data_IF_321230284129
#
_entry.id   IF_321230284129
#
_cell.length_a   1.000
_cell.length_b   1.000
_cell.length_c   1.000
_cell.angle_alpha   90.00
_cell.angle_beta   90.00
_cell.angle_gamma   90.00
#
_symmetry.space_group_name_H-M   'P 1'
#
loop_
_entity.id
_entity.type
_entity.pdbx_description
1 polymer ?
#
# COMPACT_ATOMS: atom_id res chain seq x y z
N UNK A 1 -17.53 -16.73 -7.84
CA UNK A 1 -17.20 -17.80 -8.59
C UNK A 1 -18.60 -18.80 -7.72
N UNK A 2 -19.19 -19.17 -6.81
CA UNK A 2 -19.41 -20.45 -6.61
C UNK A 2 -20.96 -20.37 -7.31
N UNK A 3 -21.29 -19.49 -7.24
CA UNK A 3 -22.65 -19.26 -8.28
C UNK A 3 -22.59 -19.81 -9.60
N UNK A 4 -21.28 -19.06 -10.42
CA UNK A 4 -20.83 -19.94 -11.50
C UNK A 4 -20.14 -21.17 -12.03
N UNK A 5 -20.52 -21.69 -10.82
CA UNK A 5 -19.61 -23.19 -11.12
C UNK A 5 -18.16 -23.45 -11.21
N UNK A 6 -17.64 -22.16 -10.88
CA UNK A 6 -16.16 -21.55 -10.76
C UNK A 6 -15.68 -22.48 -9.57
N UNK A 7 -14.13 -22.85 -8.75
CA UNK A 7 -13.69 -23.83 -7.62
C UNK A 7 -13.28 -22.31 -7.16
N UNK A 8 -13.20 -21.37 -5.98
CA UNK A 8 -12.37 -21.31 -5.07
C UNK A 8 -11.46 -21.63 -4.40
N UNK A 9 -10.63 -21.11 -4.32
CA UNK A 9 -9.00 -21.27 -3.79
C UNK A 9 -8.84 -20.67 -2.34
N UNK A 10 -8.63 -20.96 -0.71
CA UNK A 10 -8.81 -20.58 0.24
C UNK A 10 -7.05 -20.74 0.23
N UNK A 11 -6.40 -19.32 0.33
CA UNK A 11 -4.69 -19.46 0.20
C UNK A 11 -4.48 -19.91 1.58
N UNK A 12 -3.49 -20.80 1.86
CA UNK A 12 -2.92 -20.69 3.49
C UNK A 12 -2.60 -19.89 4.41
N UNK A 13 -2.60 -19.43 5.39
CA UNK A 13 -2.53 -18.08 6.26
C UNK A 13 -1.22 -17.94 6.06
N UNK A 14 -0.36 -18.86 6.12
CA UNK A 14 1.47 -18.81 5.69
C UNK A 14 1.48 -17.58 4.72
N UNK A 15 0.38 -17.77 3.59
CA UNK A 15 1.14 -17.33 2.38
C UNK A 15 0.43 -15.87 2.56
N UNK A 16 0.61 -15.45 3.43
CA UNK A 16 0.54 -13.81 4.41
C UNK A 16 2.30 -13.08 4.32
N UNK A 17 3.21 -14.24 4.64
CA UNK A 17 4.28 -14.05 4.62
C UNK A 17 5.47 -14.45 4.03
N UNK A 18 5.08 -14.94 2.80
CA UNK A 18 5.84 -15.27 1.70
C UNK A 18 6.07 -14.88 -0.18
N UNK A 19 5.88 -13.55 -0.37
CA UNK A 19 5.24 -12.82 -1.93
C UNK A 19 5.32 -14.09 -3.00
N UNK A 20 6.70 -14.76 -2.77
CA UNK A 20 6.77 -16.10 -3.86
C UNK A 20 6.23 -16.88 -4.29
N UNK A 21 5.65 -17.22 -2.53
CA UNK A 21 4.44 -18.08 -2.29
C UNK A 21 3.04 -18.23 -3.19
N UNK A 22 2.69 -17.25 -3.43
CA UNK A 22 1.57 -16.37 -4.30
C UNK A 22 1.32 -17.27 -5.67
N UNK A 23 2.49 -16.52 -6.37
CA UNK A 23 2.91 -17.22 -7.68
C UNK A 23 3.13 -18.78 -7.95
N UNK A 24 3.91 -19.24 -6.82
CA UNK A 24 3.53 -20.78 -7.02
C UNK A 24 1.93 -21.53 -6.54
N UNK A 25 1.78 -20.80 -5.93
CA UNK A 25 0.47 -21.14 -5.76
C UNK A 25 -0.80 -20.90 -6.89
N UNK A 26 -0.71 -20.01 -7.79
CA UNK A 26 -1.13 -19.51 -8.94
C UNK A 26 -1.36 -20.88 -10.07
N UNK A 27 0.48 -21.05 -10.15
CA UNK A 27 0.34 -21.89 -10.70
C UNK A 27 0.16 -23.19 -10.82
N UNK A 28 0.82 -23.90 -9.57
CA UNK A 28 -0.03 -25.07 -9.08
C UNK A 28 -1.32 -25.49 -8.55
N UNK A 29 -2.29 -24.81 -8.41
CA UNK A 29 -3.73 -24.55 -8.58
C UNK A 29 -4.04 -24.13 -9.51
N UNK A 30 -3.49 -23.42 -10.94
CA UNK A 30 -3.71 -23.26 -11.99
C UNK A 30 -5.16 -21.96 -12.21
N UNK A 31 -4.85 -21.15 -11.25
CA UNK A 31 -5.79 -20.11 -10.65
C UNK A 31 -6.09 -19.27 -12.48
N UNK A 32 -7.27 -19.15 -12.53
CA UNK A 32 -7.69 -17.81 -14.24
C UNK A 32 -8.02 -17.13 -13.53
N UNK A 33 -8.17 -16.53 -12.24
CA UNK A 33 -9.05 -15.11 -12.07
C UNK A 33 -8.35 -14.83 -10.51
N UNK A 34 -7.89 -13.44 -10.67
CA UNK A 34 -6.91 -12.83 -9.50
C UNK A 34 -7.08 -11.84 -9.53
N UNK A 35 -7.30 -11.51 -7.95
CA UNK A 35 -7.72 -9.66 -8.28
C UNK A 35 -7.37 -9.07 -6.62
N UNK A 36 -6.80 -8.44 -7.39
CA UNK A 36 -5.54 -7.79 -5.80
C UNK A 36 -5.60 -6.22 -6.11
N UNK A 37 -5.26 -4.76 -5.30
CA UNK A 37 -4.93 -3.89 -5.49
C UNK A 37 -3.39 -3.35 -6.54
N UNK A 38 -3.41 -2.73 -7.17
CA UNK A 38 -2.26 -2.38 -7.63
C UNK A 38 -1.12 -2.33 -7.53
N UNK A 39 -1.13 -1.18 -5.82
CA UNK A 39 0.28 -1.29 -5.19
C UNK A 39 0.77 -2.27 -4.84
N UNK A 40 -0.06 -3.55 -4.47
CA UNK A 40 0.39 -5.13 -4.31
C UNK A 40 0.46 -6.00 -5.75
N UNK A 41 0.19 -5.80 -6.60
CA UNK A 41 0.64 -6.36 -8.00
C UNK A 41 2.11 -5.56 -7.87
N UNK A 42 2.19 -4.66 -8.16
CA UNK A 42 3.62 -3.84 -8.29
C UNK A 42 4.63 -4.19 -7.94
N UNK A 43 4.46 -4.66 -6.78
CA UNK A 43 5.32 -5.03 -5.72
C UNK A 43 5.30 -6.81 -5.77
N UNK A 44 4.41 -7.65 -6.48
CA UNK A 44 4.52 -8.96 -6.90
C UNK A 44 5.02 -9.38 -7.77
N UNK A 45 4.80 -8.23 -8.78
CA UNK A 45 5.30 -8.65 -10.35
C UNK A 45 6.52 -9.14 -10.43
N UNK A 46 7.87 -8.32 -10.03
CA UNK A 46 9.02 -8.49 -10.26
C UNK A 46 9.64 -10.40 -10.20
N UNK A 47 8.46 -10.83 -8.74
CA UNK A 47 8.42 -12.24 -8.18
C UNK A 47 8.26 -13.25 -8.74
N UNK A 48 7.58 -12.93 -9.84
CA UNK A 48 6.54 -14.05 -11.32
C UNK A 48 7.78 -14.86 -12.00
N UNK A 49 7.76 -15.71 -11.87
CA UNK A 49 8.57 -16.53 -12.98
C UNK A 49 7.50 -16.49 -14.14
N UNK A 50 8.39 -16.90 -15.30
CA UNK A 50 8.10 -16.70 -16.53
C UNK A 50 6.69 -17.36 -17.37
N UNK A 51 6.40 -18.49 -16.59
CA UNK A 51 5.45 -19.83 -16.75
C UNK A 51 4.29 -19.64 -15.79
N UNK A 52 4.43 -18.68 -14.58
CA UNK A 52 3.51 -18.96 -13.45
C UNK A 52 2.47 -17.82 -13.87
N UNK A 53 2.28 -17.24 -14.83
CA UNK A 53 1.24 -16.41 -15.03
C UNK A 53 0.46 -16.92 -16.35
N UNK A 54 0.97 -18.02 -16.39
CA UNK A 54 0.35 -18.95 -18.01
C UNK A 54 -1.26 -19.22 -17.68
N UNK A 55 -1.70 -19.81 -16.19
CA UNK A 55 -3.16 -20.03 -15.86
C UNK A 55 -4.05 -18.74 -16.13
N UNK A 56 -2.97 -17.71 -15.78
CA UNK A 56 -3.90 -16.34 -15.12
C UNK A 56 -4.52 -15.90 -16.42
N UNK A 57 -6.19 -15.87 -16.83
CA UNK A 57 -6.85 -15.33 -17.93
C UNK A 57 -7.53 -13.67 -17.60
N UNK A 58 -7.49 -13.92 -16.05
CA UNK A 58 -8.48 -12.53 -15.88
C UNK A 58 -7.43 -11.96 -14.47
N UNK A 59 -7.04 -10.84 -14.47
CA UNK A 59 -6.46 -9.61 -13.46
C UNK A 59 -7.48 -8.89 -13.38
N UNK A 60 -7.80 -8.76 -12.04
CA UNK A 60 -8.75 -7.33 -11.36
C UNK A 60 -8.00 -6.71 -10.66
N UNK A 61 -8.22 -5.28 -11.30
CA UNK A 61 -7.65 -4.39 -10.30
C UNK A 61 -8.32 -3.04 -9.64
N UNK A 62 -8.19 -2.96 -8.39
CA UNK A 62 -9.19 -2.10 -8.07
C UNK A 62 -8.98 -1.71 -6.77
N UNK A 63 -9.48 -0.45 -6.33
CA UNK A 63 -9.57 -0.07 -4.83
C UNK A 63 -8.19 1.55 -5.40
N UNK A 64 -7.21 1.36 -5.83
CA UNK A 64 -6.51 2.28 -6.60
C UNK A 64 -6.35 2.67 -7.81
N UNK A 65 -5.57 3.98 -8.25
CA UNK A 65 -5.22 4.28 -9.23
C UNK A 65 -4.35 3.47 -10.12
N UNK A 66 -5.04 2.71 -11.32
CA UNK A 66 -3.85 1.77 -12.11
C UNK A 66 -2.53 3.24 -13.11
N UNK A 67 -1.41 2.35 -12.77
CA UNK A 67 -0.65 3.31 -13.25
C UNK A 67 0.01 2.58 -15.01
N UNK A 68 -0.20 3.55 -15.49
CA UNK A 68 0.73 3.02 -17.45
C UNK A 68 1.92 2.38 -16.76
N UNK A 69 2.80 2.60 -16.23
CA UNK A 69 4.33 1.86 -15.72
C UNK A 69 3.80 0.86 -15.31
N UNK A 70 2.75 0.02 -14.42
CA UNK A 70 2.48 -1.25 -14.18
C UNK A 70 1.93 -2.15 -15.34
N UNK A 71 1.38 -1.56 -16.09
CA UNK A 71 0.74 -1.67 -17.83
C UNK A 71 1.37 -2.60 -18.08
N UNK A 72 2.33 -1.48 -18.62
CA UNK A 72 3.77 -1.91 -19.51
C UNK A 72 4.47 -3.30 -19.07
N UNK A 73 4.77 -3.04 -17.59
CA UNK A 73 5.48 -4.17 -17.02
C UNK A 73 4.60 -5.20 -17.50
N UNK A 74 3.38 -5.32 -17.08
CA UNK A 74 2.85 -6.65 -16.81
C UNK A 74 2.46 -7.08 -18.45
N UNK A 75 2.55 -6.03 -19.42
CA UNK A 75 2.14 -6.79 -20.99
C UNK A 75 3.29 -7.05 -21.49
N UNK A 76 4.47 -6.90 -21.20
CA UNK A 76 6.18 -7.57 -21.40
C UNK A 76 5.84 -9.08 -21.09
N UNK A 77 5.09 -9.56 -20.08
CA UNK A 77 5.12 -10.84 -19.78
C UNK A 77 3.98 -11.66 -19.57
N UNK A 78 2.86 -10.97 -19.71
CA UNK A 78 1.28 -11.41 -19.92
C UNK A 78 0.37 -10.88 -20.67
N UNK A 79 -0.26 -11.74 -21.43
CA UNK A 79 -1.32 -11.66 -22.74
C UNK A 79 -2.85 -11.40 -22.07
N UNK A 80 -3.53 -11.91 -20.93
CA UNK A 80 -4.56 -11.91 -20.71
C UNK A 80 -5.01 -10.60 -20.38
N UNK A 81 -6.58 -10.70 -19.84
CA UNK A 81 -7.52 -9.89 -19.50
C UNK A 81 -7.20 -9.16 -18.74
N UNK A 82 -7.14 -8.14 -18.58
CA UNK A 82 -7.01 -6.78 -17.17
C UNK A 82 -8.63 -6.35 -17.46
N UNK A 83 -8.89 -6.66 -15.56
CA UNK A 83 -9.85 -6.19 -15.50
C UNK A 83 -9.81 -4.07 -14.61
N UNK A 84 -9.97 -3.35 -14.78
CA UNK A 84 -10.34 -2.49 -13.50
C UNK A 84 -11.62 -1.99 -12.97
N UNK A 85 -11.04 -1.78 -11.87
CA UNK A 85 -12.73 -1.79 -11.21
C UNK A 85 -12.50 -0.93 -10.22
N UNK A 86 -13.62 -0.45 -10.11
CA UNK A 86 -13.72 1.37 -9.44
C UNK A 86 -15.32 0.98 -8.37
N UNK A 87 -15.06 1.47 -6.90
CA UNK A 87 -16.40 1.99 -6.94
C UNK A 87 -16.05 1.81 -4.76
N UNK A 88 -16.75 3.30 -4.39
CA UNK A 88 -16.45 3.30 -3.02
C UNK A 88 -17.59 2.12 -2.13
N UNK A 89 -16.80 2.42 -1.00
CA UNK A 89 -17.56 1.13 -0.01
C UNK A 89 -19.06 1.31 0.32
N UNK A 90 -19.99 2.76 -0.32
CA UNK A 90 -21.05 2.97 0.16
C UNK A 90 -22.21 2.51 -0.93
N UNK A 91 -20.69 2.42 -1.86
CA UNK A 91 -21.57 1.79 -3.38
C UNK A 91 -21.46 0.12 -3.56
N UNK A 92 -20.95 -0.61 -2.49
CA UNK A 92 -20.94 -2.02 -2.01
C UNK A 92 -19.69 -2.57 -3.27
N UNK A 93 -18.11 -1.79 -2.84
CA UNK A 93 -17.35 -2.34 -3.39
C UNK A 93 -17.12 -2.11 -4.86
N UNK A 94 -18.26 -2.46 -5.87
CA UNK A 94 -17.41 -2.41 -7.44
C UNK A 94 -18.60 -1.33 -7.83
N UNK A 95 -18.79 -0.73 -8.34
CA UNK A 95 -19.89 0.38 -8.94
C UNK A 95 -19.32 0.49 -10.33
N UNK A 96 -19.01 0.62 -10.84
CA UNK A 96 -18.03 0.81 -12.84
C UNK A 96 -16.60 -0.34 -12.80
N UNK A 97 -16.56 -0.83 -14.27
CA UNK A 97 -15.74 -1.87 -14.53
C UNK A 97 -15.19 -1.33 -16.38
N UNK A 98 -14.11 -1.57 -16.38
CA UNK A 98 -13.06 -1.39 -17.39
C UNK A 98 -12.76 -2.45 -17.73
N UNK A 99 -12.75 -3.28 -18.89
CA UNK A 99 -12.01 -4.69 -18.91
C UNK A 99 -11.70 -4.56 -20.65
N UNK A 100 -10.49 -4.87 -20.97
CA UNK A 100 -9.62 -5.20 -22.39
C UNK A 100 -8.62 -6.29 -21.95
N UNK A 101 -7.94 -6.67 -22.95
CA UNK A 101 -6.67 -7.18 -22.91
C UNK A 101 -5.35 -6.09 -22.88
N UNK A 102 -4.99 -6.82 -22.12
CA UNK A 102 -3.73 -5.70 -21.15
C UNK A 102 -2.92 -5.24 -22.38
N UNK A 103 -2.78 -6.14 -23.62
CA UNK A 103 -1.66 -5.22 -24.32
C UNK A 103 -2.30 -4.20 -25.16
N UNK A 104 -3.79 -3.48 -25.31
CA UNK A 104 -4.76 -3.14 -25.83
C UNK A 104 -4.94 -1.93 -24.95
N UNK A 105 -4.46 -1.73 -23.55
CA UNK A 105 -4.93 -0.63 -22.74
C UNK A 105 -3.69 0.23 -22.95
N UNK A 106 -4.58 1.74 -23.28
CA UNK A 106 -3.65 2.82 -23.26
C UNK A 106 -3.16 3.59 -22.36
N UNK A 107 -2.38 4.30 -22.41
CA UNK A 107 -1.67 5.70 -21.27
C UNK A 107 -2.68 5.93 -20.35
N UNK A 108 -3.83 6.09 -20.88
CA UNK A 108 -4.83 6.90 -20.42
C UNK A 108 -6.35 5.80 -19.44
N UNK A 109 -6.13 4.59 -18.26
CA UNK A 109 -7.01 3.80 -18.63
C UNK A 109 -8.18 4.12 -17.54
N UNK A 110 -9.51 4.20 -18.33
CA UNK A 110 -10.82 4.70 -17.32
C UNK A 110 -11.57 3.67 -16.23
N UNK A 111 -11.99 4.13 -15.96
CA UNK A 111 -12.48 3.53 -14.52
C UNK A 111 -13.45 2.07 -15.12
N UNK A 112 -13.86 2.64 -16.61
CA UNK A 112 -14.88 2.15 -17.03
C UNK A 112 -16.38 2.43 -16.99
N UNK A 113 -17.11 1.49 -17.18
CA UNK A 113 -18.62 2.01 -17.53
C UNK A 113 -19.60 1.27 -16.21
N UNK A 114 -20.95 1.74 -16.34
CA UNK A 114 -21.25 1.27 -14.83
C UNK A 114 -22.13 -0.21 -15.04
N UNK A 115 -21.42 -0.66 -13.94
CA UNK A 115 -22.24 -1.98 -13.75
C UNK A 115 -23.37 -2.53 -13.72
N UNK A 116 -24.16 -3.55 -14.20
CA UNK A 116 -25.62 -4.02 -13.94
C UNK A 116 -26.34 -3.56 -12.88
N UNK A 117 -26.78 -3.14 -12.54
CA UNK A 117 -28.16 -2.44 -11.95
C UNK A 117 -27.51 -1.14 -11.03
N UNK A 118 -26.18 -0.82 -11.92
CA UNK A 118 -25.92 0.75 -10.89
C UNK A 118 -26.06 1.68 -12.19
N UNK A 119 -26.08 2.88 -11.86
CA UNK A 119 -26.17 3.97 -12.68
C UNK A 119 -24.96 5.23 -12.01
N UNK A 120 -24.26 5.46 -12.80
CA UNK A 120 -23.20 6.68 -12.65
C UNK A 120 -23.84 7.70 -13.37
N UNK A 121 -23.80 9.36 -12.62
CA UNK A 121 -23.63 10.43 -13.00
C UNK A 121 -22.64 11.31 -13.19
N UNK A 122 -21.81 12.29 -13.52
CA UNK A 122 -21.36 13.37 -13.88
C UNK A 122 -22.29 14.57 -13.67
N UNK A 123 -22.35 15.28 -12.40
CA UNK A 123 -23.01 16.66 -11.90
C UNK A 123 -21.72 17.80 -11.87
N UNK A 124 -21.90 18.66 -12.49
CA UNK A 124 -21.46 20.08 -12.51
C UNK A 124 -21.36 20.50 -10.68
N UNK A 125 -20.73 21.86 -10.50
CA UNK A 125 -21.35 22.22 -9.14
C UNK A 125 -22.56 23.05 -8.82
N UNK A 126 -23.62 22.80 -9.84
CA UNK A 126 -25.14 23.80 -9.42
C UNK A 126 -25.80 22.40 -10.15
N UNK A 127 -25.70 21.04 -10.11
CA UNK A 127 -25.91 20.18 -10.31
C UNK A 127 -27.04 19.91 -11.56
N UNK A 128 -26.60 20.32 -12.45
CA UNK A 128 -26.55 20.01 -13.46
C UNK A 128 -25.64 18.89 -14.35
N UNK A 129 -26.25 18.38 -15.39
CA UNK A 129 -25.16 17.27 -15.76
C UNK A 129 -24.23 17.51 -16.78
N UNK A 130 -22.96 17.11 -16.28
CA UNK A 130 -21.89 17.30 -17.53
C UNK A 130 -22.29 17.16 -19.01
N UNK A 131 -21.82 17.71 -20.00
CA UNK A 131 -21.43 17.07 -21.20
C UNK A 131 -20.33 16.52 -21.23
N UNK A 132 -20.66 15.61 -22.36
CA UNK A 132 -19.00 14.39 -22.52
C UNK A 132 -18.08 15.60 -22.89
N UNK A 133 -16.96 15.11 -21.78
CA UNK A 133 -15.89 15.63 -21.98
C UNK A 133 -15.64 16.44 -20.70
N UNK A 134 -16.45 17.24 -20.43
CA UNK A 134 -16.64 17.92 -19.36
C UNK A 134 -16.65 17.35 -17.90
N UNK A 135 -15.91 17.64 -17.16
CA UNK A 135 -15.48 17.57 -15.42
C UNK A 135 -16.81 18.12 -14.45
N UNK A 136 -16.94 17.06 -13.77
CA UNK A 136 -17.53 17.12 -12.75
C UNK A 136 -17.38 16.05 -11.05
N UNK A 137 -18.26 15.90 -10.87
CA UNK A 137 -18.51 15.09 -9.47
C UNK A 137 -19.14 13.80 -9.66
N UNK A 138 -18.54 12.50 -9.52
CA UNK A 138 -18.81 11.56 -9.89
C UNK A 138 -20.31 10.98 -8.53
N UNK A 139 -21.04 10.70 -9.05
CA UNK A 139 -22.21 10.41 -7.92
C UNK A 139 -22.70 8.93 -8.90
N UNK A 140 -23.15 8.20 -7.97
CA UNK A 140 -23.09 6.27 -8.22
C UNK A 140 -24.72 6.67 -7.69
N UNK A 141 -25.65 5.86 -8.06
CA UNK A 141 -27.07 5.18 -8.14
C UNK A 141 -26.99 3.48 -8.22
N UNK A 142 -28.18 3.14 -7.32
CA UNK A 142 -28.34 1.62 -7.40
C UNK A 142 -29.06 1.03 -6.62
N UNK A 143 -28.78 -0.36 -6.93
CA UNK A 143 -29.28 -1.50 -5.74
C UNK A 143 -27.81 -1.31 -4.52
N UNK A 144 -26.50 -1.36 -5.27
CA UNK A 144 -25.53 -1.42 -4.41
C UNK A 144 -25.35 -0.33 -3.42
N UNK A 145 -26.21 0.84 -3.02
CA UNK A 145 -25.90 1.88 -2.43
C UNK A 145 -26.24 1.24 -0.78
N UNK A 146 -25.48 1.17 0.02
CA UNK A 146 -25.50 1.70 1.53
C UNK A 146 -26.65 2.64 1.85
N UNK A 147 -27.45 2.13 3.19
CA UNK A 147 -28.19 2.17 3.72
C UNK A 147 -27.84 3.66 4.06
N UNK A 148 -26.81 3.84 4.68
CA UNK A 148 -26.06 5.13 4.86
C UNK A 148 -24.98 4.81 5.96
N UNK A 149 -24.99 5.73 7.22
CA UNK A 149 -23.20 6.07 8.34
C UNK A 149 -24.35 5.46 9.42
N UNK A 150 -23.94 4.33 10.10
CA UNK A 150 -24.03 3.82 11.18
C UNK A 150 -24.05 5.02 12.34
N UNK A 151 -24.96 5.39 13.30
CA UNK A 151 -24.72 6.75 13.95
C UNK A 151 -25.10 7.87 13.34
N UNK A 152 -24.65 8.15 12.06
CA UNK A 152 -24.33 9.42 11.22
C UNK A 152 -25.50 10.26 10.91
N UNK A 153 -26.40 10.48 11.12
CA UNK A 153 -27.62 10.58 10.26
C UNK A 153 -27.68 12.07 9.48
N UNK A 154 -26.58 13.13 9.84
CA UNK A 154 -26.12 14.58 9.08
C UNK A 154 -25.37 13.79 8.51
N UNK A 155 -24.41 13.26 8.31
CA UNK A 155 -23.35 12.48 7.18
C UNK A 155 -24.02 11.86 6.30
N UNK A 156 -24.68 11.29 6.35
CA UNK A 156 -25.80 10.47 5.55
C UNK A 156 -27.07 11.41 4.56
N UNK A 157 -27.13 11.94 5.55
CA UNK A 157 -27.91 13.16 4.63
C UNK A 157 -27.63 14.08 3.30
N UNK A 158 -26.00 14.13 3.82
CA UNK A 158 -25.30 15.15 3.16
C UNK A 158 -24.72 14.19 1.60
N UNK A 159 -24.64 12.88 2.25
CA UNK A 159 -23.81 12.09 0.95
C UNK A 159 -24.73 11.09 0.64
N UNK A 160 -26.05 10.54 0.38
CA UNK A 160 -26.88 10.15 0.45
C UNK A 160 -28.22 11.30 0.04
N UNK A 161 -27.91 11.51 -1.20
CA UNK A 161 -29.45 12.73 -1.49
C UNK A 161 -30.32 12.12 -2.81
N UNK A 162 -31.28 12.39 -2.68
CA UNK A 162 -32.33 12.47 -3.38
C UNK A 162 -31.86 12.45 -5.11
N UNK A 163 -31.84 11.32 -5.82
CA UNK A 163 -31.12 11.57 -6.94
C UNK A 163 -32.35 12.61 -7.98
N UNK A 164 -31.60 13.87 -8.60
CA UNK A 164 -32.29 14.58 -8.94
C UNK A 164 -32.86 14.37 -10.48
N UNK A 165 -32.53 12.97 -10.82
CA UNK A 165 -32.69 12.29 -12.35
C UNK A 165 -33.57 11.01 -12.13
N UNK A 166 -33.49 10.91 -11.09
CA UNK A 166 -34.31 9.40 -10.50
C UNK A 166 -35.77 9.30 -10.08
N UNK A 167 -36.67 8.25 -10.15
CA UNK A 167 -37.82 8.32 -9.60
C UNK A 167 -38.03 8.19 -8.13
N UNK A 168 -38.04 9.53 -7.58
CA UNK A 168 -37.32 9.03 -5.60
C UNK A 168 -36.42 8.37 -5.43
N UNK A 169 -35.73 8.01 -6.25
CA UNK A 169 -34.14 7.20 -5.84
C UNK A 169 -33.22 7.87 -4.99
N UNK A 170 -31.92 7.17 -4.19
CA UNK A 170 -31.03 7.90 -3.65
C UNK A 170 -30.11 7.55 -4.34
N UNK A 171 -28.91 9.15 -4.47
CA UNK A 171 -27.66 8.93 -5.11
C UNK A 171 -27.00 9.21 -4.09
N UNK A 172 -25.37 8.76 -4.73
CA UNK A 172 -24.15 8.61 -3.75
C UNK A 172 -23.41 9.56 -3.85
N UNK A 173 -23.01 10.53 -3.32
CA UNK A 173 -21.89 11.60 -3.92
C UNK A 173 -20.31 11.07 -3.33
N UNK A 174 -19.83 10.52 -4.30
CA UNK A 174 -18.46 9.94 -3.68
C UNK A 174 -17.43 11.09 -3.69
N UNK A 175 -17.67 12.22 -4.19
CA UNK A 175 -16.55 13.63 -4.12
C UNK A 175 -15.57 13.45 -5.08
N UNK A 176 -15.25 12.47 -6.08
CA UNK A 176 -14.35 11.76 -6.67
C UNK A 176 -14.95 12.85 -8.29
N UNK A 177 -13.54 13.45 -8.81
CA UNK A 177 -13.92 14.01 -9.83
C UNK A 177 -13.65 13.44 -11.23
N UNK A 178 -14.46 13.26 -12.23
CA UNK A 178 -14.70 12.38 -13.53
C UNK A 178 -15.03 12.92 -14.44
N UNK A 179 -14.81 12.13 -15.89
CA UNK A 179 -15.22 12.75 -16.96
C UNK A 179 -16.09 11.75 -17.61
N UNK A 180 -17.18 11.66 -18.71
CA UNK A 180 -17.46 11.14 -19.42
C UNK A 180 -17.15 11.03 -20.58
N UNK A 181 -16.39 9.71 -21.12
CA UNK A 181 -15.65 10.07 -22.54
C UNK A 181 -16.92 9.59 -23.66
N UNK A 182 -16.49 10.03 -24.84
CA UNK A 182 -17.35 9.63 -26.10
C UNK A 182 -17.67 7.95 -26.05
N UNK A 183 -16.88 7.30 -26.00
CA UNK A 183 -17.15 5.54 -25.82
C UNK A 183 -17.64 5.34 -24.61
N UNK A 184 -18.30 6.22 -24.26
CA UNK A 184 -19.15 5.71 -22.88
C UNK A 184 -18.45 5.63 -21.50
N UNK A 185 -17.03 5.50 -21.47
CA UNK A 185 -15.99 5.09 -20.73
C UNK A 185 -15.94 6.17 -19.83
N UNK A 186 -15.82 5.87 -18.00
CA UNK A 186 -15.58 7.20 -17.60
C UNK A 186 -14.09 7.10 -16.98
N UNK A 187 -13.52 8.71 -16.69
CA UNK A 187 -12.07 8.66 -16.36
C UNK A 187 -12.33 9.19 -15.26
N UNK A 188 -11.43 8.48 -14.59
CA UNK A 188 -11.04 9.10 -13.00
C UNK A 188 -10.02 10.21 -12.85
N UNK A 189 -10.25 11.45 -12.26
CA UNK A 189 -9.38 12.55 -12.46
C UNK A 189 -9.03 13.27 -11.02
N UNK A 190 -9.26 12.25 -10.13
CA UNK A 190 -8.92 12.28 -8.75
C UNK A 190 -10.25 12.66 -7.77
N UNK A 191 -10.05 13.81 -6.62
CA UNK A 191 -10.65 13.96 -5.82
C UNK A 191 -10.98 15.38 -6.08
N UNK A 192 -12.52 16.03 -5.31
CA UNK A 192 -12.78 17.04 -4.87
C UNK A 192 -12.27 17.44 -3.38
N UNK A 193 -12.35 16.44 -2.66
CA UNK A 193 -11.77 16.62 -1.09
C UNK A 193 -10.07 16.09 -1.23
N UNK A 194 -9.98 16.45 -0.01
CA UNK A 194 -8.26 15.73 0.34
C UNK A 194 -7.96 14.76 0.74
N UNK A 195 -9.30 13.74 0.70
CA UNK A 195 -9.04 12.15 1.23
C UNK A 195 -7.97 11.61 -0.39
N UNK A 196 -7.79 10.69 0.25
CA UNK A 196 -6.44 9.84 -0.25
C UNK A 196 -6.35 8.27 -0.19
N UNK A 197 -6.09 7.76 -1.40
CA UNK A 197 -6.04 6.52 -1.16
C UNK A 197 -4.79 5.73 -1.05
N UNK A 198 -4.11 5.02 -0.41
CA UNK A 198 -2.78 5.01 -0.11
C UNK A 198 -2.94 3.10 -0.19
N UNK A 199 -2.33 2.57 -0.68
CA UNK A 199 -2.02 1.14 -0.55
C UNK A 199 -3.26 0.47 -0.41
N UNK A 200 -4.78 0.98 -0.91
CA UNK A 200 -5.99 0.27 -0.79
C UNK A 200 -6.61 0.50 -0.03
N UNK A 201 -6.05 1.36 1.01
CA UNK A 201 -6.54 2.29 2.57
C UNK A 201 -7.55 3.63 1.73
N UNK A 202 -8.70 3.93 2.03
CA UNK A 202 -9.52 4.76 1.73
C UNK A 202 -8.86 5.84 3.63
N UNK A 203 -8.04 7.14 3.03
CA UNK A 203 -7.93 8.26 4.27
C UNK A 203 -8.50 9.07 4.43
N UNK A 204 -8.61 9.53 5.17
CA UNK A 204 -9.35 10.82 5.65
C UNK A 204 -8.24 11.65 6.54
N UNK A 205 -7.61 12.98 5.71
CA UNK A 205 -6.88 13.26 6.17
C UNK A 205 -7.42 14.12 7.28
N UNK A 206 -8.37 14.92 7.58
CA UNK A 206 -8.88 15.75 8.14
C UNK A 206 -9.20 14.63 9.64
N UNK A 207 -9.24 13.27 9.82
CA UNK A 207 -9.59 12.87 10.92
C UNK A 207 -8.23 12.39 11.61
N UNK A 208 -7.00 12.39 10.82
CA UNK A 208 -5.61 12.38 11.44
C UNK A 208 -5.33 13.76 11.88
N UNK A 209 -5.69 14.95 11.49
CA UNK A 209 -5.49 16.15 11.58
C UNK A 209 -5.86 16.77 12.70
N UNK A 210 -7.64 16.22 12.91
CA UNK A 210 -8.43 16.26 14.27
C UNK A 210 -7.98 15.42 15.56
N UNK A 211 -7.16 14.29 15.32
CA UNK A 211 -6.56 13.58 16.36
C UNK A 211 -5.28 14.47 16.84
N UNK A 212 -4.44 15.17 16.29
CA UNK A 212 -3.33 15.91 15.76
C UNK A 212 -3.67 16.88 16.34
N UNK A 213 -4.84 17.37 16.78
CA UNK A 213 -5.19 19.12 17.54
C UNK A 213 -5.59 19.15 18.54
N UNK A 214 -6.60 17.50 19.13
CA UNK A 214 -6.64 17.37 20.37
C UNK A 214 -5.38 16.78 21.11
N UNK A 215 -4.51 17.05 20.74
CA UNK A 215 -3.01 16.78 21.46
C UNK A 215 -2.89 18.65 22.00
N UNK A 216 -2.61 18.82 23.60
CA UNK A 216 -2.28 19.93 23.97
C UNK A 216 -0.81 20.23 23.66
N UNK A 217 0.04 19.84 23.19
CA UNK A 217 0.93 20.29 22.64
C UNK A 217 1.08 21.00 21.28
N UNK A 218 0.38 20.39 20.25
CA UNK A 218 0.22 20.70 18.95
C UNK A 218 -0.86 22.63 18.72
N UNK A 219 -0.58 23.06 18.26
CA UNK A 219 -1.34 24.33 18.01
C UNK A 219 -1.96 24.50 16.72
N UNK A 220 -1.37 23.85 15.44
CA UNK A 220 -2.41 23.66 13.95
C UNK A 220 -1.44 21.85 13.30
N UNK A 221 -2.08 21.87 12.77
CA UNK A 221 -1.99 20.69 12.42
C UNK A 221 -2.39 20.45 10.48
N UNK A 222 -1.47 20.53 9.90
CA UNK A 222 -2.28 20.16 8.47
C UNK A 222 -1.13 18.48 7.99
N UNK A 223 -1.92 17.43 7.12
CA UNK A 223 -1.55 16.04 6.77
C UNK A 223 -1.78 16.30 5.44
N UNK A 224 -1.06 15.63 4.23
CA UNK A 224 -0.78 15.38 3.27
C UNK A 224 -0.66 14.06 2.98
N UNK A 225 -0.71 13.67 1.89
CA UNK A 225 -0.26 12.54 0.82
C UNK A 225 1.01 13.27 -0.27
N UNK A 226 2.21 12.13 0.44
CA UNK A 226 3.42 12.84 -0.93
C UNK A 226 3.59 11.46 -1.44
N UNK A 227 4.27 11.85 -2.63
CA UNK A 227 5.52 10.82 -2.87
C UNK A 227 6.70 10.53 -2.69
N UNK A 228 6.71 9.58 -1.88
CA UNK A 228 8.10 9.34 -1.45
C UNK A 228 8.90 8.12 -2.04
N UNK A 229 10.05 7.50 -2.27
CA UNK A 229 10.50 6.46 -2.99
C UNK A 229 10.10 5.24 -3.34
N UNK A 230 9.03 4.74 -1.91
CA UNK A 230 8.66 3.69 -2.13
C UNK A 230 6.99 4.05 -2.45
N UNK A 231 6.36 4.94 -2.69
CA UNK A 231 5.18 5.56 -3.24
C UNK A 231 4.64 6.56 -2.45
N UNK A 232 3.00 6.85 -2.37
CA UNK A 232 2.65 7.63 -2.09
C UNK A 232 2.23 7.00 0.14
N UNK A 233 3.26 8.39 0.46
CA UNK A 233 3.08 8.19 2.17
C UNK A 233 2.10 9.38 2.59
N UNK A 234 1.86 9.24 3.65
CA UNK A 234 1.45 10.08 4.31
C UNK A 234 2.75 11.19 5.59
N UNK A 235 2.51 12.65 5.74
CA UNK A 235 3.28 13.92 5.71
C UNK A 235 2.34 14.57 6.48
N UNK A 236 2.90 14.52 8.24
CA UNK A 236 2.55 15.46 9.09
C UNK A 236 3.19 16.86 8.95
N UNK A 237 2.39 17.96 8.64
CA UNK A 237 3.11 19.56 9.56
C UNK A 237 2.41 19.42 10.61
N UNK A 238 3.29 20.17 11.24
CA UNK A 238 3.07 20.35 12.85
C UNK A 238 3.72 21.43 13.26
N UNK A 239 2.76 22.16 14.15
CA UNK A 239 2.79 23.55 14.36
C UNK A 239 3.02 23.23 15.80
N UNK A 240 3.90 23.89 17.16
CA UNK A 240 3.91 23.19 18.43
C UNK A 240 3.35 24.40 19.22
N UNK A 241 2.87 23.97 20.64
CA UNK A 241 2.43 25.33 21.28
C UNK A 241 3.65 25.84 21.25
N UNK A 242 4.52 25.13 22.16
CA UNK A 242 5.80 25.62 22.38
C UNK A 242 6.66 25.91 21.04
N UNK A 243 7.15 26.29 20.73
CA UNK A 243 8.02 26.49 19.53
C UNK A 243 9.84 26.11 19.80
N UNK A 244 9.98 26.02 21.27
CA UNK A 244 11.43 25.58 22.22
C UNK A 244 11.33 23.94 21.54
N UNK A 245 10.06 23.72 21.27
CA UNK A 245 10.20 22.05 21.13
C UNK A 245 10.56 22.10 19.59
N UNK A 246 10.49 22.85 18.88
CA UNK A 246 11.26 22.82 17.05
C UNK A 246 12.61 22.62 17.70
N UNK A 247 13.21 22.65 18.36
CA UNK A 247 14.84 22.50 18.93
C UNK A 247 15.65 20.78 19.45
N UNK A 248 16.35 20.17 18.91
CA UNK A 248 17.32 19.36 19.40
C UNK A 248 16.14 17.90 19.48
N UNK A 249 16.68 17.52 20.74
CA UNK A 249 16.42 16.22 21.39
C UNK A 249 14.47 16.55 21.47
N UNK A 250 13.88 17.25 21.75
CA UNK A 250 12.65 18.23 21.92
C UNK A 250 11.55 17.52 20.76
N UNK A 251 12.52 18.06 19.48
CA UNK A 251 11.83 17.76 18.64
C UNK A 251 11.88 16.35 18.05
N UNK A 252 12.43 15.26 18.71
CA UNK A 252 12.08 13.83 18.66
C UNK A 252 11.20 13.54 19.10
N UNK A 253 11.38 13.90 20.82
CA UNK A 253 10.28 13.45 21.62
C UNK A 253 8.97 13.80 21.27
N UNK A 254 8.75 14.97 20.91
CA UNK A 254 7.39 15.36 20.42
C UNK A 254 7.14 14.39 18.72
N UNK A 255 8.11 14.29 18.34
CA UNK A 255 7.28 13.55 17.16
C UNK A 255 6.96 12.04 17.95
N UNK A 256 7.83 11.36 18.80
CA UNK A 256 7.35 9.74 19.39
C UNK A 256 6.02 9.79 20.49
N UNK A 257 5.79 11.16 21.11
CA UNK A 257 4.23 11.24 21.65
C UNK A 257 3.21 11.45 20.49
N UNK A 258 3.54 12.03 19.46
CA UNK A 258 2.32 12.03 18.45
C UNK A 258 2.40 10.98 18.01
N UNK A 259 3.31 10.38 17.26
CA UNK A 259 3.14 9.07 16.91
C UNK A 259 2.51 7.47 17.88
N UNK A 260 2.90 7.81 18.89
CA UNK A 260 2.22 7.26 20.49
C UNK A 260 0.53 7.39 20.31
N UNK A 261 0.32 8.73 20.14
CA UNK A 261 -1.23 9.18 20.44
C UNK A 261 -1.94 8.95 19.57
N UNK A 262 -1.53 9.04 17.88
CA UNK A 262 -2.21 8.75 16.87
C UNK A 262 -2.29 7.33 16.44
N UNK A 263 -1.61 6.55 17.28
CA UNK A 263 -1.46 4.73 17.00
C UNK A 263 -2.57 4.54 17.87
N UNK A 264 -2.90 4.98 19.60
CA UNK A 264 -4.11 4.67 20.43
C UNK A 264 -5.28 4.55 19.92
N UNK A 265 -5.41 5.68 18.83
CA UNK A 265 -6.95 5.87 18.36
C UNK A 265 -7.09 5.50 16.81
N UNK A 266 -5.59 6.01 16.10
CA UNK A 266 -6.16 5.58 14.62
C UNK A 266 -5.33 3.85 14.03
N UNK A 267 -5.90 3.35 12.65
CA UNK A 267 -4.63 2.21 13.01
C UNK A 267 -3.64 2.73 11.97
N UNK A 268 -3.11 1.67 11.87
CA UNK A 268 -1.26 2.49 11.85
C UNK A 268 -1.34 2.99 10.32
N UNK A 269 -2.04 2.42 9.17
CA UNK A 269 -2.07 3.09 8.10
C UNK A 269 -1.87 4.13 7.96
N UNK A 270 -2.96 5.29 8.96
CA UNK A 270 -2.84 6.38 9.23
C UNK A 270 -2.06 7.07 9.71
N UNK A 271 -1.23 6.63 10.34
CA UNK A 271 -0.04 7.38 11.22
C UNK A 271 0.98 7.88 10.33
N UNK A 272 1.28 9.04 10.16
CA UNK A 272 2.03 9.92 9.13
C UNK A 272 3.51 9.02 9.23
N UNK A 273 4.33 8.94 8.47
CA UNK A 273 5.51 8.28 8.36
C UNK A 273 6.56 9.65 8.56
N UNK A 274 6.59 10.57 7.87
CA UNK A 274 7.32 11.63 8.05
C UNK A 274 6.98 12.79 8.54
N UNK A 275 7.32 13.83 9.30
CA UNK A 275 7.15 14.91 10.18
C UNK A 275 7.61 16.20 9.70
N UNK A 276 7.11 17.18 9.62
CA UNK A 276 7.38 18.52 9.41
C UNK A 276 7.29 19.38 10.52
N UNK A 277 8.01 19.71 11.32
CA UNK A 277 7.71 20.54 12.70
C UNK A 277 8.23 22.38 12.17
N UNK A 278 6.58 23.09 12.17
CA UNK A 278 6.92 24.28 11.76
C UNK A 278 6.78 25.59 12.63
N UNK A 279 7.56 26.67 12.44
CA UNK A 279 7.15 27.53 13.61
C UNK A 279 5.78 28.44 13.46
N UNK A 280 5.12 28.17 11.80
CA UNK A 280 3.70 28.50 11.68
C UNK A 280 3.54 28.16 10.18
N UNK A 281 2.53 27.87 10.01
CA UNK A 281 2.10 27.72 8.60
C UNK A 281 1.88 28.36 7.56
N UNK A 282 2.23 28.21 6.36
CA UNK A 282 2.29 29.15 5.34
C UNK A 282 0.82 29.69 4.97
N UNK A 283 0.36 30.64 4.67
CA UNK A 283 -0.72 31.28 4.30
C UNK A 283 -0.83 32.14 3.10
N UNK A 284 -1.53 32.06 2.48
CA UNK A 284 -2.21 33.17 1.13
C UNK A 284 -2.20 34.24 1.54
N UNK A 285 -2.80 35.24 0.84
CA UNK A 285 -2.74 36.82 1.48
C UNK A 285 -4.16 36.72 1.81
N UNK A 286 -5.48 35.79 1.32
CA UNK A 286 -6.81 35.33 1.92
C UNK A 286 -6.72 34.67 3.39
N UNK A 287 -5.73 34.67 3.53
CA UNK A 287 -5.75 33.92 5.39
C UNK A 287 -5.75 32.19 4.88
N UNK A 288 -5.76 31.56 3.99
CA UNK A 288 -6.11 29.77 3.73
C UNK A 288 -4.45 29.53 3.53
N UNK A 289 -4.45 28.14 4.24
CA UNK A 289 -3.24 27.60 4.01
C UNK A 289 -2.67 27.41 2.45
N UNK A 290 -1.48 27.96 2.21
CA UNK A 290 -0.67 27.47 1.18
C UNK A 290 -0.35 25.99 1.55
N UNK A 291 -0.77 25.47 0.63
CA UNK A 291 0.17 23.63 0.45
C UNK A 291 1.36 23.91 -0.48
N UNK A 292 1.70 24.76 -1.32
CA UNK A 292 2.51 24.30 -1.88
C UNK A 292 3.54 25.30 -1.99
N UNK A 293 3.66 25.98 -0.61
CA UNK A 293 4.37 26.70 0.53
C UNK A 293 5.26 25.56 1.38
N UNK A 294 4.14 24.62 1.39
CA UNK A 294 4.74 23.61 2.77
C UNK A 294 6.41 23.43 2.02
N UNK A 295 7.37 22.99 2.67
CA UNK A 295 8.59 22.54 2.55
C UNK A 295 8.61 21.13 2.80
N UNK A 296 8.98 20.48 1.81
CA UNK A 296 9.80 19.51 1.74
C UNK A 296 10.20 18.86 2.86
N UNK A 297 9.97 17.65 3.14
CA UNK A 297 10.74 16.70 4.55
C UNK A 297 12.27 16.57 4.18
N UNK A 298 12.97 17.84 4.85
CA UNK A 298 14.05 17.38 4.74
C UNK A 298 14.95 16.34 4.86
N UNK A 299 15.38 15.13 4.22
CA UNK A 299 16.20 14.67 4.19
C UNK A 299 17.17 14.06 5.56
N UNK A 300 16.91 14.83 6.23
CA UNK A 300 18.07 15.40 7.31
C UNK A 300 17.28 15.67 8.74
N UNK A 301 15.96 15.41 8.72
CA UNK A 301 15.22 15.23 9.48
C UNK A 301 14.89 13.99 10.85
N UNK A 302 15.47 13.18 10.17
CA UNK A 302 16.04 11.32 11.22
C UNK A 302 17.38 12.14 11.39
N UNK A 303 17.62 13.22 11.99
CA UNK A 303 19.34 13.56 12.57
C UNK A 303 19.28 12.60 13.92
N UNK A 304 18.87 11.18 13.42
CA UNK A 304 19.74 9.89 13.97
C UNK A 304 21.54 9.95 13.35
N UNK A 305 22.39 10.54 14.05
CA UNK A 305 23.93 10.56 13.86
C UNK A 305 23.66 9.75 12.62
N UNK A 306 24.22 9.67 11.53
CA UNK A 306 24.29 8.59 10.77
C UNK A 306 25.65 7.29 11.45
N UNK A 307 25.21 6.15 11.70
CA UNK A 307 26.37 5.26 12.34
C UNK A 307 26.13 4.38 11.41
N UNK A 308 27.68 3.62 11.09
CA UNK A 308 27.50 2.95 10.04
C UNK A 308 27.38 1.96 10.27
N UNK A 309 27.05 0.94 9.30
CA UNK A 309 26.92 -0.38 9.82
C UNK A 309 28.19 -0.90 10.01
N UNK A 310 29.37 -1.91 11.37
CA UNK A 310 30.07 -2.40 11.75
C UNK A 310 30.47 -3.56 11.02
N UNK A 311 29.42 -4.53 11.51
CA UNK A 311 29.47 -6.27 10.71
C UNK A 311 29.22 -6.61 9.38
N UNK A 312 29.50 -7.26 8.99
CA UNK A 312 28.98 -7.81 7.43
C UNK A 312 27.71 -8.09 7.37
N UNK A 313 27.08 -8.63 8.23
CA UNK A 313 25.46 -8.77 8.81
C UNK A 313 25.08 -7.04 8.29
N UNK A 314 25.49 -6.78 8.91
CA UNK A 314 25.11 -5.10 9.12
C UNK A 314 24.67 -4.34 8.00
N UNK A 315 26.10 -4.63 7.32
CA UNK A 315 26.64 -4.21 6.20
C UNK A 315 25.66 -4.63 4.97
N UNK A 316 25.20 -5.81 4.96
CA UNK A 316 24.01 -6.20 3.86
C UNK A 316 23.01 -6.42 4.38
N UNK A 317 22.74 -6.08 5.12
CA UNK A 317 20.90 -6.11 5.52
C UNK A 317 20.96 -4.20 5.54
N UNK A 318 21.45 -3.72 5.59
CA UNK A 318 21.73 -2.01 5.49
C UNK A 318 21.76 -2.07 4.00
N UNK A 319 22.23 -2.50 3.09
CA UNK A 319 22.56 -2.42 1.31
C UNK A 319 20.91 -3.27 1.26
N UNK A 320 20.32 -4.49 1.31
CA UNK A 320 19.31 -4.63 1.17
C UNK A 320 17.90 -3.58 1.71
N UNK A 321 17.99 -3.28 2.84
CA UNK A 321 17.30 -1.64 3.35
C UNK A 321 17.11 -0.60 2.01
N UNK A 322 18.51 -0.32 1.67
CA UNK A 322 18.85 0.81 1.02
C UNK A 322 18.15 0.73 -0.37
N UNK A 323 18.44 -0.78 -0.86
CA UNK A 323 17.72 -1.06 -2.25
C UNK A 323 16.27 -1.35 -2.16
N UNK A 324 15.70 -1.88 -1.28
CA UNK A 324 13.95 -1.64 -1.26
C UNK A 324 13.39 -0.72 -0.94
N UNK A 325 13.96 0.45 -0.57
CA UNK A 325 13.94 1.35 0.17
C UNK A 325 14.28 3.31 -0.72
N UNK A 326 15.17 2.39 -1.89
CA UNK A 326 15.30 3.08 -2.91
C UNK A 326 16.38 4.74 -2.40
N UNK A 327 17.32 3.79 -1.27
CA UNK A 327 17.87 5.69 -0.51
C UNK A 327 19.02 5.51 -1.12
N UNK A 328 20.14 5.87 -0.78
CA UNK A 328 21.41 6.13 -0.79
C UNK A 328 22.09 5.47 0.28
N UNK A 329 21.90 5.58 1.54
CA UNK A 329 22.93 4.36 2.37
C UNK A 329 21.51 4.12 3.66
N UNK A 330 21.59 3.91 4.31
CA UNK A 330 21.33 3.10 5.75
C UNK A 330 21.89 3.21 6.50
N UNK A 331 21.56 3.51 7.95
CA UNK A 331 22.83 3.90 9.57
C UNK A 331 22.06 2.58 10.14
N UNK A 332 22.95 2.28 11.12
CA UNK A 332 22.50 1.10 12.41
C UNK A 332 21.53 1.80 13.04
N UNK A 333 21.42 2.93 13.34
CA UNK A 333 20.09 3.34 13.80
C UNK A 333 18.54 3.81 13.43
N UNK A 334 18.81 3.34 12.24
CA UNK A 334 17.63 3.81 11.07
C UNK A 334 16.61 2.66 11.55
N UNK A 335 15.30 3.61 11.98
CA UNK A 335 14.11 2.26 11.89
C UNK A 335 13.56 2.19 10.37
N UNK A 336 13.43 1.02 9.73
CA UNK A 336 13.08 0.69 8.60
C UNK A 336 11.30 1.37 8.47
N UNK A 337 10.75 1.05 9.37
CA UNK A 337 9.25 1.66 8.50
C UNK A 337 9.76 3.73 8.95
N UNK A 338 10.49 4.16 9.84
CA UNK A 338 10.30 5.61 9.59
C UNK A 338 11.71 6.42 8.55
N UNK A 339 11.96 5.21 7.77
CA UNK A 339 12.23 5.33 6.58
C UNK A 339 11.96 5.78 5.41
N UNK A 340 10.37 4.81 5.62
CA UNK A 340 9.10 5.24 4.58
C UNK A 340 9.31 3.50 4.18
N UNK A 341 9.69 2.35 4.89
CA UNK A 341 8.90 0.83 4.98
C UNK A 341 7.89 0.93 5.47
N UNK A 342 7.07 -0.30 4.80
CA UNK A 342 5.84 -1.01 5.18
C UNK A 342 5.79 -2.25 4.47
N UNK A 343 4.47 -2.77 5.13
CA UNK A 343 4.66 -4.40 4.75
C UNK A 343 4.75 -5.03 3.73
N UNK A 344 4.44 -4.00 2.85
CA UNK A 344 5.04 -4.97 1.30
C UNK A 344 6.28 -5.17 0.97
N UNK A 345 7.11 -3.43 1.48
CA UNK A 345 8.44 -3.23 1.41
C UNK A 345 9.40 -4.34 2.17
N UNK A 346 8.70 -4.48 3.48
CA UNK A 346 8.88 -5.51 4.43
C UNK A 346 8.96 -6.93 3.73
N UNK A 347 7.97 -7.59 3.44
CA UNK A 347 8.12 -8.56 2.62
C UNK A 347 8.98 -8.98 1.13
N UNK A 348 9.84 -7.79 0.46
CA UNK A 348 10.77 -7.67 -0.19
C UNK A 348 11.78 -7.75 0.64
N UNK A 349 11.93 -7.00 1.83
CA UNK A 349 13.57 -7.14 2.41
C UNK A 349 13.73 -8.80 2.99
N UNK A 350 12.08 -9.67 3.29
CA UNK A 350 12.45 -10.90 3.83
C UNK A 350 12.92 -11.66 2.31
N UNK A 351 12.64 -11.69 1.65
CA UNK A 351 12.65 -12.16 0.13
C UNK A 351 14.38 -12.38 -0.10
N UNK A 352 14.75 -10.47 0.17
CA UNK A 352 16.16 -10.44 -0.04
C UNK A 352 17.19 -11.20 0.72
N UNK A 353 16.83 -10.93 2.10
CA UNK A 353 17.25 -11.36 3.33
C UNK A 353 17.69 -13.20 3.12
N UNK A 354 16.74 -13.34 2.57
CA UNK A 354 16.54 -15.46 2.25
C UNK A 354 17.57 -15.99 0.79
N UNK A 355 17.47 -15.10 -0.02
CA UNK A 355 17.95 -15.53 -1.17
C UNK A 355 19.51 -14.69 -1.50
N UNK A 356 19.70 -13.62 -0.58
CA UNK A 356 21.00 -13.28 -0.81
C UNK A 356 22.11 -13.62 0.85
N UNK A 357 21.14 -13.80 1.57
CA UNK A 357 22.00 -14.68 3.08
C UNK A 357 21.93 -15.77 3.88
N UNK A 358 20.90 -16.22 3.14
CA UNK A 358 20.31 -17.77 3.47
C UNK A 358 19.74 -17.76 4.84
N UNK A 359 19.28 -16.33 4.83
CA UNK A 359 18.83 -16.11 6.27
C UNK A 359 17.20 -16.55 6.22
N UNK A 360 16.55 -17.18 7.52
CA UNK A 360 14.96 -17.28 7.32
C UNK A 360 14.72 -16.62 8.21
N UNK A 361 13.39 -15.53 8.08
CA UNK A 361 13.49 -14.43 8.68
C UNK A 361 11.64 -14.60 8.98
N UNK A 362 10.92 -14.43 9.14
CA UNK A 362 9.50 -14.26 9.80
C UNK A 362 9.28 -12.32 9.56
N UNK A 363 8.26 -12.11 8.46
CA UNK A 363 7.57 -10.90 8.45
C UNK A 363 7.57 -9.93 9.98
N UNK A 364 6.80 -10.98 10.97
CA UNK A 364 6.58 -10.28 12.40
C UNK A 364 7.60 -9.97 13.60
N UNK A 365 9.04 -10.18 12.63
CA UNK A 365 10.15 -10.03 12.99
C UNK A 365 10.46 -8.49 12.89
N UNK A 366 10.04 -8.07 11.52
CA UNK A 366 10.88 -6.87 11.13
C UNK A 366 9.52 -5.76 12.01
N UNK A 367 9.07 -5.99 11.93
CA UNK A 367 7.87 -5.47 13.01
C UNK A 367 8.47 -5.44 14.62
N UNK A 368 8.85 -6.37 15.05
CA UNK A 368 9.27 -6.40 16.34
C UNK A 368 10.58 -5.70 16.54
N UNK A 369 11.40 -5.53 15.72
CA UNK A 369 12.82 -4.96 15.63
C UNK A 369 13.01 -4.22 14.28
N UNK A 370 12.12 -3.20 14.35
CA UNK A 370 12.16 -2.22 13.07
C UNK A 370 14.09 -1.51 13.25
N UNK A 371 14.96 -2.40 14.34
CA UNK A 371 15.99 -0.86 13.62
C UNK A 371 17.01 -1.42 13.35
N UNK A 372 17.67 -1.57 12.52
CA UNK A 372 18.74 -2.30 11.85
C UNK A 372 19.31 -3.08 12.56
N UNK A 373 20.24 -2.22 13.97
CA UNK A 373 21.04 -3.09 15.07
C UNK A 373 20.10 -4.24 15.45
N UNK A 374 18.99 -3.73 16.09
CA UNK A 374 18.27 -4.63 16.35
C UNK A 374 17.74 -6.20 15.38
N UNK A 375 17.53 -5.87 14.51
CA UNK A 375 17.33 -6.56 13.62
C UNK A 375 18.35 -7.30 13.34
N UNK A 376 19.25 -7.11 12.85
CA UNK A 376 21.03 -7.70 12.81
C UNK A 376 21.26 -8.75 13.94
N UNK A 377 21.26 -8.18 14.93
CA UNK A 377 21.46 -9.34 16.36
C UNK A 377 20.57 -10.21 16.54
N UNK A 378 19.59 -10.05 16.07
CA UNK A 378 18.22 -11.03 16.04
C UNK A 378 18.71 -12.35 14.75
N UNK A 379 18.68 -12.11 13.91
CA UNK A 379 19.16 -12.39 12.55
C UNK A 379 20.79 -13.55 13.27
N UNK A 380 21.53 -13.08 13.50
CA UNK A 380 23.43 -13.33 14.20
C UNK A 380 22.90 -14.96 14.85
N UNK A 381 22.19 -14.69 15.78
CA UNK A 381 21.80 -16.21 16.92
C UNK A 381 21.65 -17.33 15.77
N UNK A 382 20.99 -16.98 14.37
CA UNK A 382 21.18 -17.93 13.75
C UNK A 382 21.41 -18.45 12.93
N UNK A 383 22.41 -18.02 12.56
CA UNK A 383 23.34 -17.92 10.96
C UNK A 383 24.43 -18.95 11.77
N UNK A 384 24.63 -19.18 12.68
CA UNK A 384 25.55 -20.24 13.44
C UNK A 384 24.78 -21.35 13.74
N UNK A 385 23.33 -21.60 13.30
CA UNK A 385 22.48 -22.99 14.06
C UNK A 385 22.54 -23.70 12.22
N UNK A 386 22.23 -22.57 11.48
CA UNK A 386 22.22 -23.32 9.97
C UNK A 386 23.21 -23.51 9.57
N UNK A 387 24.53 -22.54 9.38
CA UNK A 387 25.98 -22.67 9.32
C UNK A 387 26.38 -24.52 9.91
N UNK A 388 26.20 -24.90 10.88
CA UNK A 388 26.29 -25.93 12.18
C UNK A 388 25.58 -27.35 11.53
N UNK A 389 24.29 -27.37 11.13
CA UNK A 389 23.40 -28.46 10.36
C UNK A 389 23.64 -28.47 8.78
N UNK A 390 24.50 -27.68 8.48
CA UNK A 390 25.17 -28.14 6.94
C UNK A 390 26.25 -28.44 6.83
N UNK A 391 27.20 -27.99 7.70
CA UNK A 391 27.91 -29.13 8.26
C UNK A 391 27.59 -30.23 9.01
N UNK A 392 27.15 -30.62 9.52
CA UNK A 392 26.35 -31.63 10.15
C UNK A 392 25.83 -32.91 9.09
N UNK A 393 25.11 -32.08 7.85
CA UNK A 393 24.59 -32.87 7.06
C UNK A 393 25.77 -33.04 5.96
N UNK A 394 26.79 -32.08 5.84
CA UNK A 394 27.49 -32.40 4.83
C UNK A 394 29.13 -33.82 5.14
N UNK A 395 29.06 -33.74 6.62
CA UNK A 395 29.53 -34.99 7.24
C UNK A 395 28.95 -36.24 7.38
N UNK A 396 27.23 -36.07 7.38
CA UNK A 396 26.79 -36.89 7.56
C UNK A 396 26.37 -37.44 5.98
N UNK A 397 26.37 -36.81 4.99
CA UNK A 397 26.72 -37.28 3.48
C UNK A 397 27.95 -37.93 3.22
N UNK A 398 28.86 -37.09 3.69
CA UNK A 398 30.52 -38.05 3.37
C UNK A 398 30.43 -39.05 3.82
N UNK A 399 29.75 -39.65 5.20
CA UNK A 399 29.62 -40.25 5.44
C UNK A 399 28.94 -41.66 5.15
N UNK A 400 27.92 -41.26 4.58
CA UNK A 400 26.78 -41.77 3.62
C UNK A 400 27.81 -42.55 2.13
N UNK A 401 28.06 -41.85 1.69
CA UNK A 401 29.34 -41.84 0.29
C UNK A 401 30.37 -43.04 0.91
N UNK A 402 30.69 -43.05 1.80
CA UNK A 402 31.78 -44.00 2.31
C UNK A 402 31.56 -45.71 2.56
N UNK A 403 29.92 -45.60 3.00
CA UNK A 403 29.97 -46.65 3.06
C UNK A 403 29.67 -47.99 2.06
N UNK A 404 29.96 -49.30 1.93
CA UNK A 404 29.70 -50.33 1.27
C UNK A 404 28.37 -50.70 0.93
N UNK A 405 28.08 -51.49 -0.14
CA UNK A 405 27.00 -51.62 -0.54
C UNK A 405 26.16 -52.74 0.48
N UNK A 406 26.87 -53.56 1.65
CA UNK A 406 26.66 -54.68 2.20
C UNK A 406 26.13 -53.89 3.90
N UNK A 407 26.97 -53.06 3.58
CA UNK A 407 26.43 -52.29 5.08
C UNK A 407 24.99 -50.96 4.33
N UNK A 408 24.76 -50.51 3.84
CA UNK A 408 23.43 -49.96 2.97
C UNK A 408 22.28 -51.40 3.46
N UNK A 409 22.45 -52.23 2.89
CA UNK A 409 22.00 -53.27 3.02
C UNK A 409 21.57 -53.58 4.38
N UNK A 410 21.76 -53.87 5.07
CA UNK A 410 22.14 -53.60 6.68
C UNK A 410 21.37 -52.82 7.76
N UNK A 411 21.84 -51.52 6.87
CA UNK A 411 20.70 -50.09 7.52
C UNK A 411 19.26 -50.19 7.27
N UNK A 412 18.83 -51.03 5.47
CA UNK A 412 17.58 -51.37 5.58
C UNK A 412 16.90 -52.12 5.42
N UNK A 413 16.91 -53.20 6.30
CA UNK A 413 16.92 -54.42 6.80
C UNK A 413 16.14 -54.53 8.07
#
# INVERSE_FOLDING_TARGET
PLMSGARLHLAPAELGTSLESLWGLVEAQRINVLQMPPSLLQALLPFAGDDQLDSLRLLCCGGEALSGALLEQLGRRWNGELVNLYGPTEATIDACCFSAPVKEVGAEIPIGAPIAGVRARILDAAGGVCPVGCRGELLIAGAGLARGYLGRPGLTAERFVPDPYGDGERIYRTGDLARLRRDGQIDYLGRLDHQVKIRGFRIELGEIEARLLEQECVREAVVLAADGASGQQLLGYVVPQDVGALEGEKRGALREALKSALKASLPEYMVPTQWVFLAALPLLPNGKLDRKALPAPEAGDSQQVYAAPETDLEQQLAAIWAEVLKLERVGLTDNFFELGGHSLLATQVLVRVREQLGLEMALKELFEFPVLTDLARQLEGRGSVSASLQDELAKSLEALKRLTTEEIDALTS
#
